data_IF_941675162111
#
_entry.id   IF_941675162111
#
_cell.length_a   1.000
_cell.length_b   1.000
_cell.length_c   1.000
_cell.angle_alpha   90.00
_cell.angle_beta   90.00
_cell.angle_gamma   90.00
#
_symmetry.space_group_name_H-M   'P 1'
#
loop_
_entity.id
_entity.type
_entity.pdbx_description
1 polymer ?
#
# COMPACT_ATOMS: atom_id res chain seq x y z
N UNK A 1 -15.44 -7.78 -2.00
CA UNK A 1 -15.61 -6.84 -3.28
C UNK A 1 -17.07 -5.69 -2.82
N UNK A 2 -16.56 -4.62 -2.95
CA UNK A 2 -17.65 -3.45 -2.60
C UNK A 2 -18.93 -3.90 -3.40
N UNK A 3 -20.21 -3.79 -2.13
CA UNK A 3 -21.36 -4.12 -2.77
C UNK A 3 -22.39 -3.02 -4.10
N UNK A 4 -21.41 -1.51 -3.97
CA UNK A 4 -21.47 -0.41 -4.74
C UNK A 4 -21.58 -1.23 -6.44
N UNK A 5 -22.21 -0.67 -6.81
CA UNK A 5 -22.91 -0.64 -8.63
C UNK A 5 -21.54 -0.08 -9.50
N UNK A 6 -21.15 0.83 -8.78
CA UNK A 6 -20.00 1.54 -9.49
C UNK A 6 -18.50 0.72 -9.44
N UNK A 7 -18.56 -0.58 -8.60
CA UNK A 7 -17.43 -0.96 -8.75
C UNK A 7 -17.53 -2.73 -9.89
N UNK A 8 -19.24 -2.76 -9.99
CA UNK A 8 -19.38 -4.28 -10.85
C UNK A 8 -18.29 -4.35 -12.22
N UNK A 9 -18.30 -3.48 -12.71
CA UNK A 9 -17.47 -3.62 -14.17
C UNK A 9 -15.76 -3.88 -14.07
N UNK A 10 -15.10 -3.80 -12.83
CA UNK A 10 -13.70 -4.03 -12.39
C UNK A 10 -14.02 -5.13 -11.70
N UNK A 11 -12.81 -5.88 -11.77
CA UNK A 11 -11.85 -6.75 -11.14
C UNK A 11 -11.34 -6.96 -10.09
N UNK A 12 -10.39 -5.98 -9.93
CA UNK A 12 -9.46 -5.93 -8.76
C UNK A 12 -9.62 -3.77 -8.61
N UNK A 13 -9.42 -3.73 -7.32
CA UNK A 13 -9.49 -2.75 -6.69
C UNK A 13 -8.53 -2.42 -5.81
N UNK A 14 -7.83 -1.03 -6.52
CA UNK A 14 -6.45 -0.14 -5.92
C UNK A 14 -6.68 0.92 -5.15
N UNK A 15 -6.23 0.51 -4.03
CA UNK A 15 -5.97 2.11 -3.40
C UNK A 15 -4.53 2.75 -3.15
N UNK A 16 -4.39 3.71 -3.32
CA UNK A 16 -3.20 4.91 -3.39
C UNK A 16 -2.86 5.59 -1.96
N UNK A 17 -3.45 5.26 -0.66
CA UNK A 17 -3.29 6.20 -0.05
C UNK A 17 -2.01 7.52 0.27
N UNK A 18 -2.55 8.55 0.81
CA UNK A 18 -1.67 9.44 0.82
C UNK A 18 -1.56 10.33 2.48
N UNK A 19 -2.44 9.52 2.85
CA UNK A 19 -2.28 9.78 4.86
C UNK A 19 -2.14 8.64 5.74
N UNK A 20 -1.35 8.44 6.95
CA UNK A 20 -1.89 7.58 7.57
C UNK A 20 -3.15 7.01 8.24
N UNK A 21 -3.93 8.62 8.24
CA UNK A 21 -5.42 7.90 8.47
C UNK A 21 -6.19 7.45 7.38
N UNK A 22 -5.80 7.36 6.27
CA UNK A 22 -6.47 6.86 5.02
C UNK A 22 -5.49 5.39 4.69
N UNK A 23 -4.72 5.17 5.15
CA UNK A 23 -3.75 4.16 4.95
C UNK A 23 -3.96 3.23 6.03
N UNK A 24 -4.63 3.83 7.66
CA UNK A 24 -5.00 2.57 8.45
C UNK A 24 -6.31 2.49 8.04
N UNK A 25 -7.48 3.34 8.07
CA UNK A 25 -8.25 2.85 7.21
C UNK A 25 -8.80 1.69 6.15
N UNK A 26 -7.63 1.86 5.05
CA UNK A 26 -7.86 0.95 4.27
C UNK A 26 -7.52 0.05 4.67
N UNK A 27 -6.35 -0.88 5.32
CA UNK A 27 -5.97 -1.73 6.27
C UNK A 27 -6.72 -2.19 7.02
N UNK A 28 -7.70 -1.59 7.64
CA UNK A 28 -9.27 -1.79 8.61
C UNK A 28 -10.00 -2.37 8.40
N UNK A 29 -10.67 -1.75 7.03
CA UNK A 29 -12.25 -1.21 6.95
C UNK A 29 -12.47 -1.30 5.45
N UNK A 30 -11.60 -1.01 4.36
CA UNK A 30 -11.75 -1.11 2.91
C UNK A 30 -12.03 -2.15 2.52
N UNK A 31 -12.66 -2.87 1.59
CA UNK A 31 -13.52 -3.73 0.49
C UNK A 31 -12.42 -3.89 -0.83
N UNK A 32 -11.08 -3.88 -0.29
CA UNK A 32 -9.89 -3.58 -2.03
C UNK A 32 -9.30 -4.83 -1.69
N UNK A 33 -8.48 -5.11 -3.09
CA UNK A 33 -7.68 -6.04 -3.16
C UNK A 33 -6.42 -5.69 -3.15
N UNK A 34 -5.91 -4.04 -3.67
CA UNK A 34 -4.09 -3.64 -3.25
C UNK A 34 -4.60 -2.71 -2.67
N UNK A 35 -3.16 -2.16 -1.92
CA UNK A 35 -3.18 -1.22 -1.46
C UNK A 35 -1.56 -0.57 -2.16
N UNK A 36 -1.33 0.41 -2.78
CA UNK A 36 -0.31 1.22 -3.12
C UNK A 36 0.23 1.74 -2.62
N UNK A 37 1.64 1.47 -2.02
CA UNK A 37 2.22 2.56 -1.20
C UNK A 37 3.06 3.36 -1.92
N UNK A 38 2.65 4.56 -1.31
CA UNK A 38 3.50 5.99 -1.91
C UNK A 38 4.35 5.85 -1.85
N UNK A 39 5.82 4.94 -2.86
CA UNK A 39 7.69 5.03 -2.69
C UNK A 39 8.68 6.04 -3.13
N UNK A 40 7.74 7.30 -3.82
CA UNK A 40 8.19 8.11 -4.75
C UNK A 40 9.18 9.11 -3.51
N UNK A 41 8.56 9.42 -2.79
CA UNK A 41 9.35 9.73 -1.55
C UNK A 41 9.34 9.31 0.06
N UNK A 42 9.71 10.25 0.78
CA UNK A 42 10.28 9.83 2.15
C UNK A 42 8.96 9.81 2.84
N UNK A 43 8.05 8.89 3.05
CA UNK A 43 6.86 8.26 4.01
C UNK A 43 6.62 9.07 4.60
N UNK A 44 5.56 10.15 4.87
CA UNK A 44 4.97 11.02 5.69
C UNK A 44 4.45 10.27 7.18
N UNK A 45 4.28 9.18 7.17
CA UNK A 45 4.06 8.19 8.18
C UNK A 45 4.75 6.83 8.04
N UNK A 46 4.81 6.48 9.41
CA UNK A 46 5.51 4.87 9.59
C UNK A 46 4.12 3.77 9.66
N UNK A 47 4.90 2.84 8.67
CA UNK A 47 3.91 1.57 8.51
C UNK A 47 3.74 0.74 9.58
N UNK A 48 3.20 0.98 10.59
CA UNK A 48 3.02 0.24 12.08
C UNK A 48 2.23 -1.04 11.34
N UNK A 49 2.79 -2.98 12.15
CA UNK A 49 2.17 -3.63 12.09
C UNK A 49 1.14 -4.01 12.35
N UNK A 50 0.16 -3.63 13.24
CA UNK A 50 -0.80 -3.84 13.48
C UNK A 50 -2.25 -3.62 12.13
N UNK A 51 -2.59 -1.94 11.81
CA UNK A 51 -2.46 -2.42 10.70
C UNK A 51 -2.57 -3.30 9.18
N UNK A 52 -0.84 -3.35 8.96
CA UNK A 52 -0.59 -3.91 8.07
C UNK A 52 -1.11 -5.59 7.82
N UNK A 53 -0.76 -6.11 9.31
CA UNK A 53 -1.48 -7.57 9.37
C UNK A 53 -2.76 -7.86 9.61
N UNK A 54 -3.40 -6.63 9.74
CA UNK A 54 -5.17 -6.73 9.58
C UNK A 54 -5.57 -6.46 8.21
N UNK A 55 -4.38 -6.27 7.00
CA UNK A 55 -4.89 -6.38 6.20
C UNK A 55 -4.53 -7.52 4.97
N UNK A 56 -3.20 -7.77 5.20
CA UNK A 56 -2.85 -8.90 5.22
C UNK A 56 -3.96 -10.36 5.35
N UNK A 57 -3.97 -10.46 6.67
CA UNK A 57 -5.49 -11.30 7.19
C UNK A 57 -6.46 -11.24 6.57
N UNK A 58 -6.75 -10.37 5.89
CA UNK A 58 -8.44 -10.09 4.88
C UNK A 58 -7.69 -10.72 3.51
N UNK A 59 -6.48 -10.76 3.21
CA UNK A 59 -5.83 -11.29 1.98
C UNK A 59 -5.58 -9.85 0.78
N UNK A 60 -5.31 -8.48 1.53
CA UNK A 60 -5.21 -7.53 0.91
C UNK A 60 -3.48 -7.84 0.69
N UNK A 61 -3.32 -7.17 -0.24
CA UNK A 61 -1.78 -7.06 -0.82
C UNK A 61 -1.23 -5.86 -1.03
N UNK A 62 0.16 -5.65 -1.10
CA UNK A 62 0.72 -4.27 -0.92
C UNK A 62 1.33 -4.14 -2.18
N UNK A 63 1.70 -2.79 -3.17
CA UNK A 63 1.99 -2.92 -4.48
C UNK A 63 2.95 -1.88 -3.89
N UNK A 64 4.36 -2.27 -4.49
CA UNK A 64 5.51 -1.29 -4.29
C UNK A 64 5.85 -0.85 -6.01
N UNK A 65 5.23 0.56 -6.62
CA UNK A 65 5.57 0.87 -7.68
C UNK A 65 6.82 1.33 -7.69
N UNK A 66 7.82 0.56 -8.75
CA UNK A 66 9.32 0.68 -8.88
C UNK A 66 9.25 1.91 -10.07
N UNK A 67 8.45 2.23 -11.01
CA UNK A 67 8.32 2.83 -12.04
C UNK A 67 9.72 4.38 -11.45
N UNK A 68 9.22 5.08 -10.54
CA UNK A 68 10.44 6.05 -10.03
C UNK A 68 11.95 5.98 -9.59
N UNK A 69 11.94 4.41 -8.86
CA UNK A 69 13.54 4.17 -8.95
C UNK A 69 14.06 3.97 -10.35
N UNK A 70 13.42 3.54 -10.96
CA UNK A 70 14.62 3.84 -12.48
C UNK A 70 14.87 4.75 -13.43
N UNK A 71 13.82 6.05 -12.84
CA UNK A 71 14.08 7.62 -13.41
C UNK A 71 15.38 8.30 -13.37
N UNK A 72 15.43 8.51 -11.27
CA UNK A 72 15.72 8.86 -10.88
C UNK A 72 16.85 8.21 -9.57
N UNK A 73 17.65 8.60 -9.10
CA UNK A 73 18.74 7.53 -8.47
C UNK A 73 17.91 8.55 -7.04
N UNK A 74 17.20 9.47 -6.88
CA UNK A 74 17.41 9.86 -5.26
C UNK A 74 16.12 9.11 -5.10
N UNK A 75 15.14 8.95 -6.27
CA UNK A 75 13.94 8.51 -5.95
C UNK A 75 14.15 6.62 -5.83
N UNK A 76 15.26 6.07 -6.39
CA UNK A 76 15.71 4.83 -6.33
C UNK A 76 15.91 4.35 -4.54
N UNK A 77 16.51 5.30 -3.70
CA UNK A 77 16.91 5.36 -2.63
C UNK A 77 15.28 5.13 -1.61
N UNK A 78 14.85 6.36 -2.11
CA UNK A 78 13.64 6.14 -1.26
C UNK A 78 12.53 5.16 -1.61
N UNK A 79 12.50 4.18 -2.77
CA UNK A 79 12.10 3.15 -3.03
C UNK A 79 12.59 2.23 -2.47
N UNK A 80 13.59 2.20 -2.47
CA UNK A 80 14.15 0.90 -1.62
C UNK A 80 13.99 0.82 -0.42
N UNK A 81 14.44 2.15 0.87
CA UNK A 81 13.88 2.26 1.97
C UNK A 81 12.53 1.83 2.18
N UNK A 82 12.20 2.47 1.55
CA UNK A 82 10.25 2.14 1.70
C UNK A 82 9.86 1.55 1.64
N UNK A 83 10.23 0.00 0.55
CA UNK A 83 9.79 -0.94 0.52
C UNK A 83 10.53 -2.30 2.09
N UNK A 84 11.75 -1.93 1.92
CA UNK A 84 12.28 -2.90 3.22
C UNK A 84 11.47 -2.24 4.16
N UNK A 85 11.13 -1.19 4.73
CA UNK A 85 10.12 -0.76 5.69
C UNK A 85 9.18 -1.42 5.83
N UNK A 86 8.20 -1.77 4.48
CA UNK A 86 7.15 -2.10 4.12
C UNK A 86 7.26 -3.64 4.13
N UNK A 87 8.47 -4.30 4.22
CA UNK A 87 8.92 -5.75 4.04
C UNK A 87 8.92 -6.22 5.89
N UNK A 88 9.40 -5.20 6.20
CA UNK A 88 9.80 -5.74 7.79
C UNK A 88 8.62 -5.51 8.88
N UNK A 89 7.30 -4.75 8.13
CA UNK A 89 6.16 -4.90 8.36
C UNK A 89 4.94 -6.13 8.34
N UNK A 90 5.20 -6.43 6.78
CA UNK A 90 4.38 -7.21 6.05
C UNK A 90 5.23 -8.87 6.65
N UNK A 91 6.53 -8.66 7.04
CA UNK A 91 7.14 -10.07 6.52
C UNK A 91 6.88 -11.01 5.50
N UNK A 92 6.92 -10.22 4.31
CA UNK A 92 6.98 -10.94 3.11
C UNK A 92 5.60 -11.46 2.96
N UNK A 93 4.90 -11.12 3.39
CA UNK A 93 3.34 -11.77 2.89
C UNK A 93 3.07 -10.48 2.08
#
# INVERSE_FOLDING_TARGET
>A
RPADPAYRSFDLLAISPTTEKLFHAACMSYDIDIICVPVTEKLPFTLKRAPVNGAVDRGVVFEVSYSAAVRDSTMRRYTIANANSLMESCKGK
#
